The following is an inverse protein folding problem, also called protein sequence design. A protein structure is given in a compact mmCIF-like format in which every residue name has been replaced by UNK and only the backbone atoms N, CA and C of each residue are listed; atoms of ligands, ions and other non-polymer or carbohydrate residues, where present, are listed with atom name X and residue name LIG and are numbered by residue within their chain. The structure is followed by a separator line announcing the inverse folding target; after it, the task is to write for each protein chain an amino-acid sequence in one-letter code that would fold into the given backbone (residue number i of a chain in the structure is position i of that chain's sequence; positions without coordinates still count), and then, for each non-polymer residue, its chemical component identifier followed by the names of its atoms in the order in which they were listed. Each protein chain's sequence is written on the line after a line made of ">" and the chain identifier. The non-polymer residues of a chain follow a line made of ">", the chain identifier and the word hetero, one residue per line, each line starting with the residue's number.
data_IF_376127960519
#
_entry.id   IF_376127960519
#
_cell.length_a   1.000
_cell.length_b   1.000
_cell.length_c   1.000
_cell.angle_alpha   90.00
_cell.angle_beta   90.00
_cell.angle_gamma   90.00
#
_symmetry.space_group_name_H-M   'P 1'
#
loop_
_entity.id
_entity.type
_entity.pdbx_description
1 polymer ?
#
# COMPACT_ATOMS: atom_id res chain seq x y z
N UNK A 1 -2.74 26.82 -1.02
CA UNK A 1 -3.78 26.66 -2.47
C UNK A 1 -3.49 26.94 -3.65
N UNK A 2 -3.06 28.19 -3.96
CA UNK A 2 -2.69 28.65 -5.41
C UNK A 2 -2.05 27.98 -6.58
N UNK A 3 -0.77 27.37 -5.53
CA UNK A 3 0.10 26.77 -6.11
C UNK A 3 -0.79 25.26 -6.90
N UNK A 4 -1.51 24.41 -5.82
CA UNK A 4 -1.73 23.38 -5.58
C UNK A 4 -3.16 23.04 -6.90
N UNK A 5 -3.58 23.79 -7.05
CA UNK A 5 -5.21 23.69 -8.11
C UNK A 5 -6.33 23.01 -7.31
N UNK A 6 -7.08 22.85 -7.76
CA UNK A 6 -8.57 22.13 -7.73
C UNK A 6 -9.13 20.91 -8.62
N UNK A 7 -9.75 19.54 -8.18
CA UNK A 7 -9.48 19.88 -6.69
C UNK A 7 -8.82 19.25 -6.23
N UNK A 8 -8.72 19.34 -4.77
CA UNK A 8 -7.54 18.94 -3.91
C UNK A 8 -8.21 18.36 -2.57
N UNK A 9 -7.36 17.41 -1.94
CA UNK A 9 -7.50 16.89 -0.78
C UNK A 9 -6.96 17.27 0.72
N UNK A 10 -7.81 18.11 1.28
CA UNK A 10 -7.19 18.13 2.83
C UNK A 10 -7.07 17.14 3.57
N UNK A 11 -5.90 16.91 4.37
CA UNK A 11 -6.15 16.12 5.60
C UNK A 11 -5.72 16.21 6.65
N UNK A 12 -6.13 16.33 7.89
CA UNK A 12 -5.52 15.84 8.71
C UNK A 12 -4.12 15.11 9.35
N UNK A 13 -3.53 14.87 10.68
CA UNK A 13 -2.23 14.12 10.74
C UNK A 13 -2.76 12.56 10.92
N UNK A 14 -2.27 11.89 10.52
CA UNK A 14 -3.05 10.35 10.32
C UNK A 14 -2.18 9.97 11.79
N UNK A 15 -1.78 10.02 12.79
CA UNK A 15 -0.95 9.63 13.94
C UNK A 15 -2.25 9.74 14.57
N UNK A 16 -2.99 10.50 14.89
CA UNK A 16 -4.20 11.32 15.67
C UNK A 16 -5.72 10.15 15.36
N UNK A 17 -6.18 9.84 16.57
CA UNK A 17 -7.62 9.86 16.79
C UNK A 17 -8.95 9.82 16.02
N UNK A 18 -8.55 11.58 15.71
CA UNK A 18 -9.58 12.57 14.51
C UNK A 18 -8.93 12.40 13.34
N UNK A 19 -8.67 11.65 12.32
CA UNK A 19 -8.00 11.36 11.65
C UNK A 19 -9.50 12.30 10.28
N UNK A 20 -8.89 12.95 9.23
CA UNK A 20 -10.24 13.34 8.90
C UNK A 20 -9.55 13.65 7.61
N UNK A 21 -10.52 13.50 6.32
CA UNK A 21 -10.39 13.81 5.16
C UNK A 21 -11.21 14.42 3.75
N UNK A 22 -11.00 15.63 3.98
CA UNK A 22 -12.07 16.38 2.87
C UNK A 22 -11.13 16.64 1.51
N UNK A 23 -12.33 16.91 0.73
CA UNK A 23 -12.20 17.17 -0.45
C UNK A 23 -12.57 18.73 -0.89
N UNK A 24 -11.70 19.15 -1.41
CA UNK A 24 -11.94 20.80 -1.58
C UNK A 24 -12.22 20.79 -3.05
N UNK A 25 -13.28 21.35 -3.20
CA UNK A 25 -13.21 21.83 -5.10
C UNK A 25 -13.54 22.81 -5.53
N UNK A 26 -13.17 23.93 -4.73
CA UNK A 26 -12.86 25.35 -4.92
C UNK A 26 -12.56 26.18 -3.63
N UNK A 27 -12.10 27.42 -4.14
CA UNK A 27 -11.88 27.95 -2.61
C UNK A 27 -12.76 28.41 -1.66
N UNK A 28 -13.76 27.98 -2.20
CA UNK A 28 -14.98 28.57 -0.78
C UNK A 28 -14.74 27.44 0.52
N UNK A 29 -14.37 27.79 1.50
CA UNK A 29 -13.74 26.82 2.57
C UNK A 29 -14.89 27.05 3.41
N UNK A 30 -15.65 25.97 3.60
CA UNK A 30 -16.70 25.72 4.27
C UNK A 30 -16.11 25.94 5.95
N UNK A 31 -16.98 26.39 6.73
CA UNK A 31 -17.38 26.61 8.18
C UNK A 31 -15.72 25.51 9.32
N UNK A 32 -16.37 23.33 8.30
CA UNK A 32 -15.82 23.03 8.71
C UNK A 32 -14.12 22.27 8.28
N UNK A 33 -13.57 23.17 7.13
CA UNK A 33 -12.39 23.15 6.95
C UNK A 33 -11.66 24.10 7.88
N UNK A 34 -12.31 25.82 7.98
CA UNK A 34 -11.76 26.25 8.92
C UNK A 34 -11.33 25.81 10.58
N UNK A 35 -12.23 25.03 11.18
CA UNK A 35 -12.73 24.32 12.30
C UNK A 35 -11.28 24.00 11.85
N UNK A 36 -11.01 23.04 11.27
CA UNK A 36 -10.17 21.70 11.26
C UNK A 36 -8.79 22.18 10.83
N UNK A 37 -8.50 23.28 10.31
CA UNK A 37 -7.64 24.03 10.05
C UNK A 37 -6.56 24.90 11.50
N UNK A 38 -7.79 25.33 11.88
CA UNK A 38 -7.39 25.98 13.25
C UNK A 38 -6.99 24.82 14.84
N UNK A 39 -7.57 23.71 14.58
CA UNK A 39 -7.79 22.67 16.15
C UNK A 39 -6.34 22.01 15.86
N UNK A 40 -5.72 21.64 14.63
CA UNK A 40 -4.70 20.81 14.11
C UNK A 40 -3.94 21.04 12.56
N UNK A 41 -3.05 20.35 12.49
CA UNK A 41 -2.16 20.69 11.35
C UNK A 41 -2.82 19.94 10.53
N UNK A 42 -2.55 20.81 9.19
CA UNK A 42 -3.07 19.81 7.88
C UNK A 42 -2.56 20.00 7.16
N UNK A 43 -2.41 18.95 5.90
CA UNK A 43 -2.06 18.93 5.00
C UNK A 43 -2.58 19.47 3.94
N UNK A 44 -2.46 19.75 2.37
CA UNK A 44 -3.32 19.76 1.43
C UNK A 44 -2.31 19.19 0.58
N UNK A 45 -2.94 18.09 -0.78
CA UNK A 45 -2.47 17.82 -1.88
C UNK A 45 -3.57 17.99 -2.85
N UNK A 46 -2.47 18.04 -4.40
CA UNK A 46 -3.52 17.77 -5.24
C UNK A 46 -4.33 16.62 -5.41
N UNK A 47 -5.39 16.22 -5.82
CA UNK A 47 -6.50 15.15 -6.21
C UNK A 47 -5.94 15.32 -7.65
N UNK A 48 -5.27 13.54 -7.87
CA UNK A 48 -5.40 13.17 -8.90
C UNK A 48 -6.70 12.05 -9.08
N UNK A 49 -6.91 11.93 -9.97
CA UNK A 49 -8.48 11.27 -10.35
C UNK A 49 -7.68 10.32 -10.73
N UNK A 50 -7.23 9.62 -10.13
CA UNK A 50 -6.37 7.79 -10.82
C UNK A 50 -7.31 6.82 -11.22
N UNK A 51 -7.06 6.28 -12.36
CA UNK A 51 -7.46 4.96 -12.83
C UNK A 51 -6.91 3.67 -12.22
N UNK A 52 -5.62 3.99 -11.82
CA UNK A 52 -5.28 2.94 -11.01
C UNK A 52 -4.18 3.33 -10.22
N UNK A 53 -3.78 2.23 -8.97
CA UNK A 53 -3.13 2.72 -7.52
C UNK A 53 -2.19 1.51 -7.80
N UNK A 54 -0.92 1.62 -7.20
CA UNK A 54 0.40 0.84 -7.22
C UNK A 54 0.99 1.29 -5.96
N UNK A 55 1.24 0.26 -5.59
CA UNK A 55 2.64 0.54 -4.58
C UNK A 55 3.46 -0.53 -4.50
N UNK A 56 4.90 -0.50 -3.69
CA UNK A 56 5.93 -1.06 -4.25
C UNK A 56 6.95 -0.30 -2.61
N UNK A 57 8.03 -1.22 -2.45
CA UNK A 57 8.71 -1.22 -1.38
C UNK A 57 10.16 -1.45 -1.93
N UNK A 58 10.67 -0.85 -1.94
CA UNK A 58 11.95 -0.75 -2.10
C UNK A 58 13.50 -0.65 -0.84
N UNK A 59 14.35 -1.95 -0.92
CA UNK A 59 15.20 -2.13 0.28
C UNK A 59 16.22 -0.95 -0.28
N UNK A 60 17.48 -0.91 0.48
CA UNK A 60 18.65 -0.56 0.21
C UNK A 60 19.60 -1.30 1.08
N UNK A 61 20.37 -2.23 1.39
CA UNK A 61 21.18 -2.63 1.90
C UNK A 61 22.36 -1.98 2.69
N UNK A 62 23.27 -2.41 3.33
CA UNK A 62 24.41 -2.11 3.72
C UNK A 62 25.57 -1.46 2.57
N UNK A 63 25.55 -2.74 1.52
CA UNK A 63 26.62 -2.77 0.16
C UNK A 63 25.67 -1.33 -0.63
N UNK A 64 25.13 -0.77 -0.44
CA UNK A 64 24.15 0.56 -1.23
C UNK A 64 23.20 -0.76 -2.79
N UNK A 65 22.86 -1.89 -2.54
CA UNK A 65 22.49 -2.71 -3.42
C UNK A 65 20.80 -2.65 -2.69
N UNK A 66 20.10 -1.85 -4.06
CA UNK A 66 18.47 -1.41 -4.08
C UNK A 66 17.87 -2.77 -4.37
N UNK A 67 17.33 -3.69 -3.40
CA UNK A 67 15.79 -4.22 -4.44
C UNK A 67 14.65 -4.08 -4.43
N UNK A 68 13.84 -4.46 -5.49
CA UNK A 68 12.53 -3.55 -5.24
C UNK A 68 12.03 -4.81 -5.32
N UNK A 69 11.32 -4.95 -4.25
CA UNK A 69 9.63 -5.77 -3.73
C UNK A 69 8.88 -6.05 -5.01
N UNK A 70 8.17 -7.36 -5.38
CA UNK A 70 7.14 -7.62 -6.46
C UNK A 70 6.30 -5.97 -6.02
N UNK A 71 5.91 -5.55 -7.11
CA UNK A 71 4.83 -4.24 -7.55
C UNK A 71 3.58 -4.60 -7.13
N UNK A 72 2.70 -4.34 -6.49
CA UNK A 72 1.00 -4.34 -6.37
C UNK A 72 0.25 -3.53 -7.27
N UNK A 73 -0.67 -3.56 -7.80
CA UNK A 73 -2.22 -2.64 -8.03
C UNK A 73 -3.23 -2.79 -6.79
N UNK A 74 -3.05 -2.10 -6.61
CA UNK A 74 -3.89 -1.74 -5.46
C UNK A 74 -5.49 -1.51 -5.89
N UNK A 75 -6.59 -1.98 -5.71
CA UNK A 75 -7.94 -2.15 -5.79
C UNK A 75 -8.56 -1.39 -4.10
N UNK A 76 -9.46 -0.39 -4.71
CA UNK A 76 -9.63 0.74 -3.25
C UNK A 76 -11.21 0.38 -3.95
N UNK A 77 -12.50 0.33 -2.81
CA UNK A 77 -13.53 0.65 -2.64
C UNK A 77 -14.28 1.73 -1.96
N UNK A 78 -14.99 2.86 -1.95
CA UNK A 78 -15.34 3.52 -0.62
C UNK A 78 -14.19 4.19 0.04
N UNK A 79 -12.95 4.58 -0.75
CA UNK A 79 -11.62 4.81 0.18
C UNK A 79 -11.12 3.45 0.68
N UNK A 80 -11.52 2.73 0.62
CA UNK A 80 -10.65 1.72 1.62
C UNK A 80 -9.95 0.47 0.67
N UNK A 81 -9.32 -0.21 1.30
CA UNK A 81 -8.46 -0.63 0.31
C UNK A 81 -9.22 -2.19 0.25
N UNK A 82 -9.65 -2.51 -0.96
CA UNK A 82 -10.44 -4.16 -0.82
C UNK A 82 -9.13 -4.95 -0.80
N UNK A 83 -8.30 -4.77 -1.72
CA UNK A 83 -7.49 -6.29 -2.07
C UNK A 83 -5.88 -5.48 -2.81
N UNK A 84 -4.89 -5.84 -2.63
CA UNK A 84 -3.87 -5.50 -3.64
C UNK A 84 -3.21 -7.03 -4.41
N UNK A 85 -2.72 -6.62 -5.74
CA UNK A 85 -2.71 -7.69 -6.63
C UNK A 85 -1.04 -8.10 -7.26
N UNK A 86 -0.37 -8.82 -6.88
CA UNK A 86 0.57 -9.09 -7.00
C UNK A 86 0.89 -10.23 -8.19
N UNK A 87 0.76 -9.51 -9.13
CA UNK A 87 0.76 -10.41 -10.50
C UNK A 87 2.55 -10.34 -11.60
N UNK A 88 2.34 -11.45 -12.06
CA UNK A 88 3.81 -11.55 -13.09
C UNK A 88 2.98 -11.13 -14.78
N UNK A 89 1.88 -10.90 -14.45
CA UNK A 89 1.18 -10.02 -16.07
C UNK A 89 0.96 -8.66 -16.21
N UNK A 90 1.38 -8.33 -14.91
CA UNK A 90 1.49 -6.53 -14.97
C UNK A 90 2.34 -5.83 -16.08
N UNK A 91 1.70 -5.03 -16.98
CA UNK A 91 2.39 -4.11 -18.21
C UNK A 91 4.18 -3.99 -17.67
N UNK A 92 4.39 -4.36 -18.71
CA UNK A 92 6.31 -4.63 -18.12
C UNK A 92 6.40 -2.73 -18.76
N UNK A 93 5.84 -2.23 -19.43
CA UNK A 93 6.25 -0.55 -19.32
C UNK A 93 5.81 -0.13 -18.36
N UNK A 94 4.37 -0.17 -17.56
CA UNK A 94 4.29 0.51 -16.58
C UNK A 94 5.52 -0.48 -15.44
N UNK A 95 5.73 -1.17 -15.43
CA UNK A 95 6.96 -1.90 -14.11
C UNK A 95 8.24 -1.17 -14.55
N UNK A 96 8.48 -0.83 -15.72
CA UNK A 96 9.72 -0.08 -15.91
C UNK A 96 9.56 1.03 -15.18
N UNK A 97 8.46 2.46 -15.71
CA UNK A 97 8.06 2.79 -15.17
C UNK A 97 7.87 3.44 -13.42
N UNK A 98 7.66 2.25 -12.68
CA UNK A 98 7.67 2.39 -11.36
C UNK A 98 8.71 2.36 -11.10
N UNK A 99 9.51 1.08 -11.09
CA UNK A 99 10.61 1.07 -10.81
C UNK A 99 11.85 2.00 -11.45
N UNK A 100 11.73 3.42 -12.37
CA UNK A 100 12.41 4.45 -12.41
C UNK A 100 12.11 4.97 -11.40
N UNK A 101 10.52 5.15 -10.82
CA UNK A 101 10.35 6.53 -9.96
C UNK A 101 11.37 6.00 -8.22
N UNK A 102 11.26 4.63 -8.61
CA UNK A 102 11.63 4.35 -7.40
C UNK A 102 12.67 4.56 -6.72
N UNK A 103 13.40 3.86 -8.07
CA UNK A 103 15.25 4.10 -8.14
C UNK A 103 15.46 6.04 -7.54
N UNK A 104 14.72 6.45 -8.30
CA UNK A 104 15.10 7.93 -8.40
C UNK A 104 14.86 8.61 -6.65
N UNK A 105 13.69 8.27 -6.37
CA UNK A 105 13.10 8.26 -4.55
C UNK A 105 14.55 7.97 -3.83
N UNK A 106 14.67 6.31 -3.98
CA UNK A 106 15.91 5.90 -3.17
C UNK A 106 17.22 6.20 -3.44
N UNK A 107 17.81 7.04 -4.41
CA UNK A 107 18.84 8.10 -4.74
C UNK A 107 18.71 9.31 -3.55
N UNK A 108 17.54 10.12 -3.55
CA UNK A 108 17.96 10.84 -2.13
C UNK A 108 18.08 10.90 -1.23
N UNK A 109 17.19 9.36 -0.44
CA UNK A 109 17.80 9.03 0.84
C UNK A 109 18.58 8.01 1.17
N UNK A 110 19.62 8.47 1.78
CA UNK A 110 21.27 8.11 2.37
C UNK A 110 20.79 6.63 2.96
N UNK A 111 21.82 5.43 3.48
CA UNK A 111 21.88 5.21 4.08
C UNK A 111 20.63 3.39 4.00
N UNK A 112 21.50 2.55 4.50
CA UNK A 112 20.58 1.31 4.84
C UNK A 112 18.79 1.88 5.33
N UNK A 113 18.17 1.21 4.33
CA UNK A 113 16.70 1.68 4.54
C UNK A 113 15.79 1.00 3.73
N UNK A 114 14.67 1.12 4.29
CA UNK A 114 13.46 0.47 3.43
C UNK A 114 12.47 2.03 3.39
N UNK A 115 11.85 1.77 1.79
CA UNK A 115 10.88 3.16 1.36
C UNK A 115 9.75 2.44 0.70
N UNK A 116 8.55 2.26 1.46
CA UNK A 116 7.48 2.27 0.50
C UNK A 116 6.76 3.41 -0.20
N UNK A 117 6.38 3.34 -1.22
CA UNK A 117 5.71 4.32 -2.55
C UNK A 117 4.38 3.99 -2.66
N UNK A 118 3.75 4.81 -2.88
CA UNK A 118 1.88 4.37 -3.55
C UNK A 118 2.13 5.26 -4.76
N UNK A 119 1.87 4.99 -5.72
CA UNK A 119 1.75 5.49 -6.86
C UNK A 119 0.03 5.41 -7.42
N UNK A 120 0.02 6.77 -8.09
CA UNK A 120 -1.31 6.88 -8.81
C UNK A 120 -1.12 6.89 -10.67
N UNK A 121 -1.90 5.66 -11.34
CA UNK A 121 -1.68 6.37 -12.44
C UNK A 121 -3.04 7.16 -13.41
N UNK A 122 -2.94 8.40 -13.42
CA UNK A 122 -4.04 8.91 -14.15
C UNK A 122 -4.66 8.27 -15.58
N UNK A 123 -5.98 8.87 -15.69
CA UNK A 123 -6.46 8.55 -17.24
C UNK A 123 -5.56 9.12 -18.37
N UNK A 124 -4.74 10.41 -18.10
CA UNK A 124 -3.86 10.44 -18.69
C UNK A 124 -2.46 9.37 -19.54
N UNK A 125 -2.20 8.23 -18.27
CA UNK A 125 -1.32 7.44 -18.27
C UNK A 125 -0.31 7.96 -17.32
N UNK A 126 0.17 9.21 -16.95
CA UNK A 126 0.74 9.57 -16.34
C UNK A 126 0.60 9.34 -14.64
N UNK A 127 2.00 8.60 -14.09
CA UNK A 127 2.09 8.13 -12.75
C UNK A 127 2.68 9.30 -11.79
N UNK A 128 2.06 9.32 -10.80
CA UNK A 128 2.14 10.44 -9.76
C UNK A 128 2.15 9.98 -8.44
N UNK A 129 3.13 10.32 -7.77
CA UNK A 129 3.47 9.85 -6.29
C UNK A 129 2.95 9.85 -5.32
N UNK A 130 2.17 9.23 -5.13
CA UNK A 130 1.05 9.63 -3.57
C UNK A 130 1.40 10.06 -2.24
N UNK A 131 2.13 8.93 -1.95
CA UNK A 131 2.82 8.70 -0.56
C UNK A 131 4.49 8.11 -0.66
N UNK A 132 4.88 8.55 0.24
CA UNK A 132 6.44 7.99 0.20
C UNK A 132 6.10 7.91 2.07
N UNK A 133 6.97 6.63 2.23
CA UNK A 133 7.04 6.02 3.97
C UNK A 133 8.16 5.29 3.96
N UNK A 134 8.91 5.32 5.15
CA UNK A 134 9.67 4.72 6.04
C UNK A 134 9.10 3.53 6.96
N UNK A 135 7.73 3.40 6.90
CA UNK A 135 6.96 2.15 7.09
C UNK A 135 7.14 1.37 6.00
N UNK A 136 6.96 -0.24 6.29
CA UNK A 136 5.78 -1.31 5.16
C UNK A 136 4.81 -0.99 5.35
N UNK A 137 3.91 -1.29 3.99
CA UNK A 137 2.86 -0.95 3.86
C UNK A 137 1.82 -2.39 4.03
N UNK A 138 0.73 -2.18 4.35
CA UNK A 138 0.16 -3.79 4.19
C UNK A 138 0.14 -4.34 3.20
N UNK A 139 0.13 -3.80 2.24
CA UNK A 139 0.16 -4.27 0.20
C UNK A 139 1.46 -5.37 -0.18
N UNK A 140 2.40 -5.24 1.29
CA UNK A 140 3.78 -5.94 0.93
C UNK A 140 3.94 -6.68 1.81
N UNK A 141 2.90 -7.09 2.85
CA UNK A 141 3.09 -8.45 3.64
C UNK A 141 2.81 -9.29 2.31
N UNK A 142 4.16 -10.05 1.86
CA UNK A 142 4.07 -10.95 1.38
C UNK A 142 4.50 -12.07 1.79
N UNK A 143 3.94 -13.22 1.57
CA UNK A 143 4.42 -14.92 2.03
C UNK A 143 4.98 -15.56 1.63
N UNK A 144 5.90 -16.82 2.33
CA UNK A 144 7.35 -17.60 1.73
C UNK A 144 6.34 -18.06 0.01
N UNK A 145 5.54 -18.50 -0.02
CA UNK A 145 4.67 -19.08 -0.99
C UNK A 145 5.03 -17.45 -2.26
N UNK A 146 5.24 -16.28 -2.09
CA UNK A 146 4.97 -15.06 -3.18
C UNK A 146 6.32 -15.02 -3.77
N UNK A 147 7.63 -14.96 -2.87
CA UNK A 147 8.46 -14.28 -2.69
C UNK A 147 9.42 -15.26 -2.09
N UNK A 148 10.79 -15.50 -2.37
CA UNK A 148 11.74 -16.22 -1.80
C UNK A 148 12.17 -15.79 0.19
N UNK A 149 11.41 -14.81 0.35
CA UNK A 149 12.16 -14.01 1.80
C UNK A 149 10.93 -13.95 2.40
N UNK A 150 9.93 -14.38 3.37
CA UNK A 150 9.75 -13.58 4.09
C UNK A 150 9.70 -12.09 4.06
N UNK A 151 8.62 -11.40 4.37
CA UNK A 151 8.47 -9.74 4.91
C UNK A 151 9.62 -9.27 5.86
N UNK A 152 8.74 -10.31 7.25
CA UNK A 152 9.97 -10.40 8.11
C UNK A 152 11.43 -10.81 8.40
N UNK A 153 11.80 -11.67 7.40
CA UNK A 153 12.69 -11.83 7.26
C UNK A 153 13.54 -10.68 6.83
N UNK A 154 13.25 -10.07 5.49
CA UNK A 154 13.34 -8.89 4.90
C UNK A 154 13.79 -8.08 5.96
N UNK A 155 13.49 -7.86 6.82
CA UNK A 155 13.53 -6.62 7.71
C UNK A 155 14.60 -6.98 8.66
N UNK A 156 14.53 -7.88 9.42
CA UNK A 156 15.86 -8.69 10.38
C UNK A 156 17.17 -8.69 9.41
N UNK A 157 16.79 -8.80 8.29
CA UNK A 157 18.29 -9.13 7.01
C UNK A 157 18.89 -7.72 6.93
N UNK A 158 18.02 -6.67 6.89
CA UNK A 158 18.54 -4.88 6.63
C UNK A 158 18.98 -4.68 8.30
N UNK A 159 17.78 -4.89 9.16
CA UNK A 159 18.57 -4.14 10.23
C UNK A 159 19.83 -4.89 10.57
N UNK A 160 19.86 -6.17 10.59
CA UNK A 160 21.23 -6.68 11.14
C UNK A 160 22.42 -6.70 9.91
N UNK A 161 22.52 -5.91 9.00
CA UNK A 161 23.29 -5.49 8.14
C UNK A 161 23.70 -7.31 6.77
N UNK A 162 22.79 -8.09 7.00
CA UNK A 162 22.74 -8.81 5.61
C UNK A 162 21.99 -8.80 4.78
N UNK A 163 22.92 -9.14 3.67
CA UNK A 163 22.32 -8.67 2.51
C UNK A 163 21.01 -9.47 2.20
N UNK A 164 20.23 -8.75 1.06
CA UNK A 164 18.82 -9.66 0.73
C UNK A 164 19.04 -10.06 -0.37
N UNK A 165 18.35 -10.89 -0.58
CA UNK A 165 18.21 -11.50 -1.72
C UNK A 165 17.60 -11.40 -2.99
N UNK A 166 17.18 -11.42 -4.06
CA UNK A 166 17.05 -10.53 -5.07
C UNK A 166 15.10 -11.71 -4.89
N UNK A 167 13.92 -10.77 -4.49
CA UNK A 167 13.09 -11.13 -4.41
C UNK A 167 11.61 -10.95 -5.86
N UNK A 168 12.11 -11.97 -6.43
CA UNK A 168 11.35 -11.97 -7.20
C UNK A 168 9.90 -12.69 -7.22
N UNK A 169 8.55 -12.43 -7.92
CA UNK A 169 7.28 -13.06 -7.78
C UNK A 169 7.64 -14.67 -8.15
N UNK A 170 7.49 -15.92 -6.96
CA UNK A 170 7.23 -17.08 -7.39
C UNK A 170 5.89 -17.47 -7.92
N UNK A 171 4.71 -16.94 -6.94
CA UNK A 171 3.53 -17.19 -6.97
C UNK A 171 2.76 -15.33 -7.21
N UNK A 172 1.55 -15.97 -8.24
CA UNK A 172 0.70 -14.63 -7.74
C UNK A 172 -0.31 -14.51 -6.70
N UNK A 173 -0.57 -13.13 -6.27
CA UNK A 173 -1.48 -13.41 -4.79
C UNK A 173 -2.22 -11.89 -4.84
N UNK A 174 -2.95 -12.26 -3.99
CA UNK A 174 -3.41 -11.24 -3.58
C UNK A 174 -3.62 -11.29 -2.06
N UNK A 175 -3.28 -10.26 -1.35
CA UNK A 175 -3.44 -9.27 0.01
C UNK A 175 -4.36 -9.04 0.13
N UNK A 176 -5.73 -8.99 1.06
CA UNK A 176 -6.35 -8.72 1.05
C UNK A 176 -6.48 -8.43 2.58
N UNK A 177 -6.91 -6.87 3.39
CA UNK A 177 -7.05 -6.49 4.39
C UNK A 177 -7.53 -7.21 5.55
N UNK A 178 -8.08 -7.42 6.30
CA UNK A 178 -8.75 -7.92 6.99
C UNK A 178 -9.89 -6.19 8.01
N UNK A 179 -10.49 -6.01 7.83
CA UNK A 179 -10.94 -4.83 8.91
C UNK A 179 -12.03 -5.30 10.18
N UNK A 180 -11.92 -4.39 11.19
CA UNK A 180 -13.01 -5.10 11.94
C UNK A 180 -14.39 -5.37 11.44
N UNK A 181 -15.01 -4.96 11.09
CA UNK A 181 -16.68 -5.37 10.27
C UNK A 181 -16.37 -6.69 9.43
N UNK A 182 -15.13 -6.88 9.57
CA UNK A 182 -15.09 -8.51 9.11
C UNK A 182 -14.36 -9.21 9.29
N UNK A 183 -14.10 -9.05 10.82
CA UNK A 183 -13.52 -10.25 11.40
C UNK A 183 -14.66 -11.53 11.64
N UNK A 184 -15.46 -11.59 11.62
CA UNK A 184 -16.21 -12.83 12.23
C UNK A 184 -16.66 -13.80 10.47
N UNK A 185 -16.95 -13.01 9.38
CA UNK A 185 -16.53 -13.67 8.18
C UNK A 185 -15.22 -14.38 7.88
N UNK A 186 -13.81 -13.53 8.45
CA UNK A 186 -12.14 -13.91 8.04
C UNK A 186 -12.58 -15.48 9.19
N UNK A 187 -12.69 -15.26 10.48
CA UNK A 187 -12.70 -16.98 11.22
C UNK A 187 -13.61 -17.82 10.38
N UNK A 188 -14.86 -17.81 10.02
CA UNK A 188 -15.43 -18.66 9.26
C UNK A 188 -14.79 -19.31 7.95
N UNK A 189 -14.15 -18.12 7.22
CA UNK A 189 -13.37 -18.53 5.97
C UNK A 189 -11.96 -19.17 6.41
N UNK A 190 -11.29 -18.90 7.91
CA UNK A 190 -9.97 -19.87 8.17
C UNK A 190 -10.58 -20.91 7.92
N UNK A 191 -11.66 -21.34 8.39
CA UNK A 191 -11.88 -22.97 8.13
C UNK A 191 -12.24 -23.89 7.06
N UNK A 192 -12.80 -23.05 5.99
CA UNK A 192 -13.37 -22.90 5.12
C UNK A 192 -12.75 -23.12 3.77
N UNK A 193 -11.94 -22.33 4.27
CA UNK A 193 -10.87 -21.68 2.90
C UNK A 193 -8.76 -21.96 3.39
N UNK A 194 -9.00 -23.94 3.78
CA UNK A 194 -7.34 -23.89 4.71
C UNK A 194 -6.53 -23.62 3.94
N UNK A 195 -6.36 -23.44 2.51
CA UNK A 195 -4.98 -23.00 1.75
C UNK A 195 -5.14 -21.72 1.47
N UNK A 196 -5.80 -20.57 2.06
CA UNK A 196 -5.52 -19.19 1.84
C UNK A 196 -4.58 -18.93 3.46
N UNK A 197 -3.91 -18.17 4.01
CA UNK A 197 -2.78 -17.94 4.98
C UNK A 197 -3.68 -16.40 5.73
N UNK A 198 -3.72 -16.36 6.73
CA UNK A 198 -4.44 -15.86 7.65
C UNK A 198 -3.51 -15.52 8.65
N UNK A 199 -3.17 -13.65 8.93
CA UNK A 199 -2.46 -13.28 9.79
C UNK A 199 -3.29 -12.24 10.60
N UNK A 200 -3.53 -12.01 12.21
CA UNK A 200 -4.25 -11.37 12.89
C UNK A 200 -3.15 -10.51 13.48
N UNK A 201 -3.49 -8.75 13.69
CA UNK A 201 -3.18 -7.89 14.36
C UNK A 201 -3.38 -7.47 15.54
N UNK A 202 -2.99 -7.90 17.02
CA UNK A 202 -3.58 -7.00 17.64
C UNK A 202 -3.44 -5.26 18.14
N UNK A 203 -4.29 -4.69 17.77
CA UNK A 203 -4.42 -3.52 17.45
C UNK A 203 -5.23 -3.19 18.93
N UNK A 204 -4.29 -2.46 19.54
CA UNK A 204 -4.56 -1.93 20.96
C UNK A 204 -5.19 -0.96 20.72
N UNK A 205 -6.12 -0.59 20.90
CA UNK A 205 -7.02 1.23 20.93
C UNK A 205 -7.56 1.53 19.41
N UNK A 206 -7.24 0.68 18.32
CA UNK A 206 -7.05 0.92 17.00
C UNK A 206 -8.01 1.63 16.40
N UNK A 207 -7.94 2.54 15.27
CA UNK A 207 -9.13 2.80 15.26
C UNK A 207 -9.75 1.87 13.77
N UNK A 208 -10.90 2.18 13.76
CA UNK A 208 -11.88 1.30 12.83
C UNK A 208 -11.34 1.42 11.39
N UNK A 209 -10.86 2.19 10.89
CA UNK A 209 -10.49 2.59 9.69
C UNK A 209 -9.17 1.65 8.98
N UNK A 210 -8.42 1.16 10.53
CA UNK A 210 -7.37 0.14 9.88
C UNK A 210 -7.54 -1.50 10.00
N UNK A 211 -6.14 -1.83 9.21
CA UNK A 211 -6.72 -3.79 9.14
C UNK A 211 -6.27 -4.43 10.45
N UNK A 212 -7.23 -5.12 10.84
CA UNK A 212 -6.65 -5.98 11.93
C UNK A 212 -6.08 -7.32 12.21
N UNK A 213 -5.91 -7.20 10.34
CA UNK A 213 -4.98 -8.67 9.92
C UNK A 213 -4.97 -8.27 8.78
N UNK A 214 -4.47 -9.45 7.62
CA UNK A 214 -4.49 -9.81 6.22
C UNK A 214 -4.84 -11.39 6.09
N UNK A 215 -5.17 -11.22 4.59
CA UNK A 215 -5.44 -12.76 4.14
C UNK A 215 -4.74 -12.46 3.17
N UNK A 216 -3.85 -13.95 2.99
CA UNK A 216 -3.13 -14.31 1.66
C UNK A 216 -3.51 -15.34 0.95
N UNK A 217 -3.72 -15.11 -0.49
CA UNK A 217 -4.02 -16.09 -1.35
C UNK A 217 -3.40 -16.10 -2.53
N UNK A 218 -2.98 -17.25 -2.54
CA UNK A 218 -1.36 -17.74 -3.98
C UNK A 218 -1.87 -18.29 -4.48
N UNK A 219 -1.32 -18.23 -6.13
CA UNK A 219 -1.43 -19.34 -7.17
C UNK A 219 -0.83 -19.14 -8.22
N UNK A 220 -1.11 -19.49 -9.10
CA UNK A 220 -0.48 -19.41 -10.95
C UNK A 220 -1.54 -18.07 -11.46
N UNK A 221 -2.58 -17.86 -11.27
CA UNK A 221 -3.21 -16.70 -12.26
C UNK A 221 -3.98 -15.72 -10.92
N UNK A 222 -3.30 -14.45 -11.05
CA UNK A 222 -4.47 -13.25 -10.33
C UNK A 222 -5.77 -13.15 -10.31
N UNK A 223 -6.17 -13.04 -11.69
CA UNK A 223 -7.53 -13.64 -12.31
C UNK A 223 -8.55 -14.70 -11.17
N UNK A 224 -7.97 -16.01 -11.19
CA UNK A 224 -8.69 -16.49 -10.81
C UNK A 224 -8.60 -16.27 -9.18
N UNK A 225 -8.10 -16.49 -8.21
CA UNK A 225 -8.08 -15.50 -6.98
C UNK A 225 -8.55 -14.70 -6.70
N UNK A 226 -8.74 -13.69 -7.63
CA UNK A 226 -10.38 -12.35 -7.21
C UNK A 226 -11.38 -12.66 -7.38
N UNK A 227 -11.84 -13.83 -8.67
CA UNK A 227 -12.52 -14.39 -8.89
C UNK A 227 -12.84 -15.55 -7.39
N UNK A 228 -12.00 -15.81 -6.98
CA UNK A 228 -12.24 -17.31 -5.78
C UNK A 228 -12.81 -16.51 -4.58
N UNK A 229 -11.66 -14.80 -4.66
CA UNK A 229 -12.31 -13.60 -2.91
C UNK A 229 -14.01 -13.53 -2.97
N UNK A 230 -14.19 -13.26 -4.63
CA UNK A 230 -15.12 -12.38 -4.84
C UNK A 230 -16.98 -13.79 -4.99
N UNK A 231 -16.39 -14.63 -4.89
CA UNK A 231 -17.50 -15.88 -4.48
C UNK A 231 -17.51 -16.35 -3.42
N UNK A 232 -16.15 -15.61 -1.84
CA UNK A 232 -16.46 -16.31 -0.72
C UNK A 232 -16.85 -15.18 -0.10
#
# INVERSE_FOLDING_TARGET
>A
LSSIGFPAVLETNRFKKNYTQLMLYDHDMDDQVFQLVEEQSCMVTAFVPGQRHFSMTILRDYEDHITILPITEDVYVDGKLKYSIASKRMNPEWVGELRTIASKIMRSISGSTLVSIQVVMAKSGIFYVKKVDQLPFLQHQFSERQIPQSFSEIILRLATGLGILESGLIEEGLIVPVYQEMLEKAHILTVIKPHWEFEYFQVEGGNPEEAVGVIRLTGTSSVDLVNELELS
#
